data_IF_202371057276
#
_entry.id   IF_202371057276
#
_cell.length_a   1.000
_cell.length_b   1.000
_cell.length_c   1.000
_cell.angle_alpha   90.00
_cell.angle_beta   90.00
_cell.angle_gamma   90.00
#
_symmetry.space_group_name_H-M   'P 1'
#
loop_
_entity.id
_entity.type
_entity.pdbx_description
1 polymer ?
#
# COMPACT_ATOMS: atom_id res chain seq x y z
N UNK A 1 13.06 7.40 -10.56
CA UNK A 1 12.14 8.21 -11.36
C UNK A 1 11.27 8.45 -10.36
N UNK A 2 11.25 9.82 -10.20
CA UNK A 2 10.65 10.46 -9.01
C UNK A 2 8.84 9.92 -8.95
N UNK A 3 8.44 10.13 -10.24
CA UNK A 3 7.00 9.93 -10.38
C UNK A 3 6.29 8.58 -10.53
N UNK A 4 7.57 7.53 -11.31
CA UNK A 4 7.09 6.17 -11.10
C UNK A 4 7.55 5.57 -10.12
N UNK A 5 8.05 6.28 -8.94
CA UNK A 5 8.45 5.57 -7.32
C UNK A 5 7.09 6.01 -6.67
N UNK A 6 7.04 7.44 -6.61
CA UNK A 6 5.37 7.99 -6.13
C UNK A 6 4.28 6.87 -6.15
N UNK A 7 4.13 6.86 -7.90
CA UNK A 7 2.87 5.75 -8.77
C UNK A 7 3.08 4.11 -7.61
N UNK A 8 4.29 3.65 -7.77
CA UNK A 8 4.03 2.50 -7.13
C UNK A 8 4.34 2.91 -5.45
N UNK A 9 4.47 3.38 -4.99
CA UNK A 9 3.81 4.08 -3.57
C UNK A 9 2.60 4.52 -2.87
N UNK A 10 1.71 4.82 -4.65
CA UNK A 10 0.64 5.08 -3.99
C UNK A 10 -0.33 3.64 -4.33
N UNK A 11 0.18 3.16 -5.33
CA UNK A 11 -0.62 1.61 -5.41
C UNK A 11 -0.79 0.72 -4.33
N UNK A 12 0.66 0.88 -3.60
CA UNK A 12 0.98 -0.05 -2.14
C UNK A 12 -0.63 0.78 -1.29
N UNK A 13 -0.33 1.92 -1.09
CA UNK A 13 -0.97 3.29 -0.31
C UNK A 13 -1.86 2.72 -0.48
N UNK A 14 -3.19 2.97 -1.84
CA UNK A 14 -4.12 3.21 -1.88
C UNK A 14 -4.79 1.65 -1.87
N UNK A 15 -4.22 0.17 -2.32
CA UNK A 15 -4.60 -1.06 -2.63
C UNK A 15 -4.81 -1.49 -1.23
N UNK A 16 -4.09 -0.96 -0.11
CA UNK A 16 -4.04 -1.68 1.06
C UNK A 16 -4.50 -2.89 1.21
N UNK A 17 -3.54 -3.53 0.81
CA UNK A 17 -3.64 -5.02 0.99
C UNK A 17 -3.54 -5.64 1.72
N UNK A 18 -3.09 -5.69 2.95
CA UNK A 18 -3.03 -5.58 4.27
C UNK A 18 -3.71 -4.89 5.31
N UNK A 19 -5.37 -4.89 5.40
CA UNK A 19 -5.44 -3.39 6.04
C UNK A 19 -5.19 -3.62 8.19
N UNK A 20 -5.61 -4.89 8.21
CA UNK A 20 -5.20 -5.33 9.30
C UNK A 20 -3.56 -5.73 10.40
N UNK A 21 -3.21 -5.78 9.32
CA UNK A 21 -1.60 -6.13 9.63
C UNK A 21 -1.91 -8.18 9.81
N UNK A 22 -0.73 -8.03 10.60
CA UNK A 22 -0.53 -9.52 10.50
C UNK A 22 -0.74 -9.53 11.93
N UNK A 23 -0.99 -10.75 12.97
CA UNK A 23 -1.40 -10.79 14.28
C UNK A 23 -0.42 -10.15 15.37
N UNK A 24 0.14 -9.68 16.41
CA UNK A 24 1.43 -9.54 16.99
C UNK A 24 0.87 -10.18 18.17
N UNK A 25 1.94 -10.21 19.30
CA UNK A 25 1.61 -10.70 21.17
C UNK A 25 2.35 -9.61 21.49
N UNK A 26 2.35 -9.11 22.40
CA UNK A 26 3.01 -8.29 23.96
C UNK A 26 3.83 -9.45 24.85
N UNK A 27 5.33 -10.01 24.23
CA UNK A 27 6.06 -10.71 24.74
C UNK A 27 6.03 -10.62 26.29
N UNK A 28 5.24 -9.65 26.91
CA UNK A 28 5.43 -9.57 28.44
C UNK A 28 3.93 -8.73 29.15
N UNK A 29 4.01 -8.78 29.98
CA UNK A 29 3.61 -8.12 30.57
C UNK A 29 3.69 -6.34 30.43
N UNK A 30 2.61 -5.54 29.74
CA UNK A 30 3.19 -4.41 29.02
C UNK A 30 2.43 -2.86 29.30
N UNK A 31 2.55 -2.76 29.88
CA UNK A 31 2.07 -1.05 30.28
C UNK A 31 1.85 0.07 29.14
N UNK A 32 0.70 0.09 28.67
CA UNK A 32 0.56 0.70 27.51
C UNK A 32 -0.88 2.14 27.42
N UNK A 33 -0.18 2.95 27.02
CA UNK A 33 -1.14 4.15 27.23
C UNK A 33 -1.85 4.05 28.56
N UNK A 34 -1.45 3.01 29.53
CA UNK A 34 -2.25 3.52 31.28
C UNK A 34 -3.07 2.11 30.95
N UNK A 35 -3.31 1.16 30.04
CA UNK A 35 -3.47 -0.60 30.02
C UNK A 35 -2.45 -0.79 30.45
N UNK A 36 -2.77 -1.99 31.35
CA UNK A 36 -1.97 -3.18 31.28
C UNK A 36 -2.19 -4.02 30.60
N UNK A 37 -1.44 -4.97 29.56
CA UNK A 37 -2.05 -5.77 28.69
C UNK A 37 -1.18 -6.79 29.38
N UNK A 38 -1.34 -7.98 29.80
CA UNK A 38 -0.91 -9.19 30.12
C UNK A 38 0.07 -9.64 29.05
N UNK A 39 0.97 -10.56 29.60
CA UNK A 39 1.74 -11.24 27.98
C UNK A 39 0.82 -12.47 27.37
N UNK A 40 1.61 -12.21 26.32
CA UNK A 40 0.56 -13.01 24.64
C UNK A 40 -0.92 -12.28 24.42
N UNK A 41 -1.17 -11.16 25.14
CA UNK A 41 -1.92 -11.01 24.62
C UNK A 41 -2.26 -10.10 23.42
N UNK A 42 -2.67 -10.47 22.56
CA UNK A 42 -3.13 -9.93 20.62
C UNK A 42 -2.86 -8.90 20.41
N UNK A 43 -2.60 -8.59 19.59
CA UNK A 43 -2.81 -6.92 19.15
C UNK A 43 -2.63 -6.95 17.56
N UNK A 44 -3.33 -6.34 16.65
CA UNK A 44 -3.80 -6.23 16.06
C UNK A 44 -3.59 -4.50 15.39
N UNK A 45 -1.89 -4.66 14.38
CA UNK A 45 -1.32 -3.12 14.27
C UNK A 45 -2.52 -2.65 12.41
N UNK A 46 -3.55 -1.97 12.64
CA UNK A 46 -4.53 -1.57 11.99
C UNK A 46 -3.63 -0.42 11.05
N UNK A 47 -3.20 -1.18 9.98
CA UNK A 47 -2.30 -0.25 9.09
C UNK A 47 -3.19 0.15 8.18
N UNK A 48 -4.24 0.52 7.60
CA UNK A 48 -5.44 0.74 6.99
C UNK A 48 -5.27 2.16 7.55
N UNK A 49 -5.72 2.59 8.84
CA UNK A 49 -5.52 3.12 9.68
C UNK A 49 -4.29 4.80 9.42
N UNK A 50 -3.12 4.44 8.91
CA UNK A 50 -2.29 4.78 8.60
C UNK A 50 -2.01 5.40 7.43
N UNK A 51 -2.40 3.93 6.40
CA UNK A 51 -2.48 4.28 4.98
C UNK A 51 -3.57 5.29 4.67
N UNK A 52 -4.55 5.55 5.04
CA UNK A 52 -5.75 6.07 4.90
C UNK A 52 -5.73 7.68 5.75
N UNK A 53 -4.58 7.91 6.59
CA UNK A 53 -4.90 9.18 7.96
C UNK A 53 -4.72 10.48 7.41
N UNK A 54 -5.76 10.84 7.34
CA UNK A 54 -6.33 12.28 6.87
C UNK A 54 -5.15 13.69 7.25
N UNK A 55 -4.46 13.35 7.96
CA UNK A 55 -3.41 13.87 8.55
C UNK A 55 -2.20 14.02 7.51
N UNK A 56 -1.83 12.85 7.42
CA UNK A 56 -0.81 12.32 6.24
C UNK A 56 -1.17 12.50 5.17
N UNK A 57 -2.34 12.27 4.31
CA UNK A 57 -2.97 11.86 3.26
C UNK A 57 -4.32 13.19 2.70
N UNK A 58 -4.15 14.18 1.73
CA UNK A 58 -5.41 14.66 1.79
C UNK A 58 -5.94 13.47 0.60
N UNK A 59 -7.07 13.52 0.76
CA UNK A 59 -8.26 13.15 -0.07
C UNK A 59 -7.47 11.51 0.22
N UNK A 60 -7.44 11.16 1.24
CA UNK A 60 -6.52 9.66 1.31
C UNK A 60 -7.35 8.37 1.05
N UNK A 61 -8.69 8.79 0.22
CA UNK A 61 -9.43 7.55 -0.14
C UNK A 61 -9.85 8.13 -2.11
N UNK A 62 -8.97 9.05 -2.48
CA UNK A 62 -8.40 9.08 -3.72
C UNK A 62 -7.09 8.13 -3.99
N UNK A 63 -6.54 7.53 -5.76
CA UNK A 63 -5.60 7.26 -6.16
C UNK A 63 -5.18 8.61 -6.22
N UNK A 64 -3.82 9.02 -6.05
CA UNK A 64 -2.85 10.33 -6.34
C UNK A 64 -1.43 10.11 -5.54
N UNK A 65 -0.52 10.45 -7.14
CA UNK A 65 0.92 9.70 -6.59
C UNK A 65 1.52 11.09 -5.54
N UNK A 66 1.23 12.16 -5.68
CA UNK A 66 1.24 13.39 -5.54
C UNK A 66 1.37 13.34 -4.04
N UNK A 67 0.88 12.14 -3.57
CA UNK A 67 0.93 12.02 -2.12
C UNK A 67 2.38 11.82 -1.36
N UNK A 68 2.57 11.23 -2.63
CA UNK A 68 4.65 10.99 -2.13
C UNK A 68 5.95 11.95 -3.44
N UNK A 69 5.11 13.04 -3.82
CA UNK A 69 5.72 13.99 -4.48
C UNK A 69 5.79 15.57 -3.58
N UNK A 70 6.91 16.09 -3.40
CA UNK A 70 6.99 17.39 -2.92
C UNK A 70 6.36 18.59 -4.40
N UNK A 71 6.77 19.68 -3.92
CA UNK A 71 5.80 21.06 -5.29
C UNK A 71 7.32 21.05 -5.75
N UNK A 72 8.54 20.41 -5.95
CA UNK A 72 9.58 20.62 -6.89
C UNK A 72 9.37 18.98 -7.63
N UNK A 73 8.28 17.97 -7.58
CA UNK A 73 8.25 16.08 -7.81
C UNK A 73 9.06 15.53 -7.17
N UNK A 74 10.13 15.78 -6.43
CA UNK A 74 10.90 15.16 -5.42
C UNK A 74 10.04 14.19 -4.84
N UNK A 75 10.46 12.86 -4.52
CA UNK A 75 10.33 11.90 -4.04
C UNK A 75 10.15 12.59 -2.63
N UNK A 76 8.99 12.33 -1.62
CA UNK A 76 8.61 12.84 -0.35
C UNK A 76 8.69 11.69 0.61
N UNK A 77 9.17 11.41 1.71
CA UNK A 77 9.12 10.29 2.78
C UNK A 77 7.51 10.79 3.53
N UNK A 78 6.56 9.81 3.97
CA UNK A 78 5.61 9.95 4.26
C UNK A 78 5.87 8.97 5.09
N UNK A 79 5.56 9.67 6.76
CA UNK A 79 5.96 8.37 7.58
C UNK A 79 4.51 7.59 8.20
N UNK A 80 3.62 7.38 7.67
CA UNK A 80 2.21 6.84 7.46
C UNK A 80 2.44 5.92 6.41
N UNK A 81 3.53 5.79 5.64
CA UNK A 81 3.50 4.76 4.80
C UNK A 81 3.77 3.51 4.84
N UNK A 82 3.15 2.66 5.49
CA UNK A 82 3.96 0.83 6.19
C UNK A 82 3.26 -0.05 5.60
N UNK A 83 2.82 -0.27 4.41
CA UNK A 83 2.37 -1.44 3.81
C UNK A 83 3.08 -2.37 4.13
N UNK A 84 4.45 -2.38 4.93
CA UNK A 84 4.72 -3.64 5.09
C UNK A 84 4.96 -4.12 6.61
N UNK A 85 4.28 -3.34 7.23
CA UNK A 85 4.40 -3.02 8.55
C UNK A 85 5.34 -2.15 9.07
N UNK A 86 5.88 -1.64 10.40
CA UNK A 86 6.88 -1.21 10.67
C UNK A 86 7.46 -1.86 12.34
N UNK A 87 8.53 -1.54 12.41
CA UNK A 87 9.98 -2.30 13.43
C UNK A 87 9.84 -3.47 13.40
N UNK A 88 10.15 -4.22 14.64
CA UNK A 88 10.98 -5.16 14.41
C UNK A 88 10.46 -6.44 13.80
N UNK A 89 9.12 -6.29 13.28
CA UNK A 89 8.54 -7.58 12.17
C UNK A 89 7.96 -6.72 11.07
N UNK A 90 8.69 -5.39 10.41
CA UNK A 90 8.37 -5.22 9.46
C UNK A 90 8.91 -6.37 8.39
N UNK A 91 8.22 -6.43 7.11
CA UNK A 91 8.13 -7.33 6.25
C UNK A 91 9.88 -7.78 5.84
N UNK A 92 10.12 -8.83 5.81
CA UNK A 92 11.82 -9.44 5.69
C UNK A 92 12.09 -9.63 4.27
N UNK A 93 10.91 -9.34 3.10
CA UNK A 93 10.66 -9.27 1.91
C UNK A 93 10.77 -8.09 1.38
N UNK A 94 10.80 -7.02 1.91
CA UNK A 94 10.17 -5.72 1.89
C UNK A 94 11.25 -5.36 1.06
N UNK A 95 12.47 -5.11 0.50
CA UNK A 95 13.88 -5.11 -0.49
C UNK A 95 13.31 -5.80 -1.57
N UNK A 96 13.06 -6.89 -1.67
CA UNK A 96 12.54 -8.12 -2.86
C UNK A 96 11.33 -7.04 -3.54
N UNK A 97 10.14 -6.90 -2.45
CA UNK A 97 9.06 -6.58 -3.13
C UNK A 97 9.53 -5.43 -3.72
N UNK A 98 9.85 -4.21 -2.96
CA UNK A 98 10.28 -3.45 -3.40
C UNK A 98 11.09 -3.17 -5.23
N UNK A 99 11.85 -4.01 -5.26
CA UNK A 99 12.65 -4.38 -6.68
C UNK A 99 11.92 -5.12 -7.70
N UNK A 100 11.12 -5.84 -6.96
CA UNK A 100 10.27 -7.22 -8.02
C UNK A 100 9.03 -6.20 -8.85
N UNK A 101 8.64 -4.90 -7.89
CA UNK A 101 7.51 -4.51 -8.19
C UNK A 101 8.02 -3.08 -9.16
N UNK A 102 9.09 -2.39 -8.99
CA UNK A 102 9.88 -1.30 -9.64
C UNK A 102 9.91 -1.99 -11.03
N UNK A 103 10.75 -3.12 -11.29
CA UNK A 103 11.51 -3.73 -12.24
C UNK A 103 10.34 -4.46 -13.01
N UNK A 104 9.03 -4.95 -12.77
CA UNK A 104 7.97 -5.68 -13.33
C UNK A 104 6.76 -4.32 -13.54
N UNK A 105 7.19 -3.26 -13.39
CA UNK A 105 6.09 -1.98 -13.51
C UNK A 105 6.88 -1.31 -14.95
N UNK A 106 8.18 -1.10 -14.31
CA UNK A 106 8.92 -0.57 -15.26
C UNK A 106 9.16 -0.71 -16.58
N UNK A 107 9.43 -2.25 -16.63
CA UNK A 107 9.33 -3.36 -17.93
C UNK A 107 8.05 -3.69 -19.02
N UNK A 108 7.05 -3.55 -18.41
CA UNK A 108 5.83 -3.80 -18.83
C UNK A 108 5.68 -2.64 -19.34
N UNK A 109 5.86 -1.06 -18.84
CA UNK A 109 5.20 -0.14 -19.52
C UNK A 109 6.33 0.32 -20.59
N UNK A 110 7.45 -0.18 -20.25
CA UNK A 110 8.50 -0.24 -21.13
C UNK A 110 8.75 -0.65 -22.96
N UNK A 111 7.60 -1.81 -22.80
CA UNK A 111 7.52 -2.72 -24.10
C UNK A 111 6.31 -2.18 -24.44
N UNK A 112 5.29 -2.27 -23.54
CA UNK A 112 3.66 -2.09 -23.86
C UNK A 112 2.97 -1.17 -23.58
N UNK A 113 2.06 -0.52 -23.89
CA UNK A 113 0.72 0.54 -23.58
C UNK A 113 -0.30 -0.51 -23.25
N UNK A 114 -1.08 -0.18 -22.09
CA UNK A 114 -1.76 -1.07 -21.91
C UNK A 114 -3.41 -0.47 -21.84
N UNK A 115 -4.02 -1.22 -22.34
CA UNK A 115 -5.64 -0.74 -22.84
C UNK A 115 -6.44 -1.70 -22.56
N UNK A 116 -7.66 -1.66 -21.90
CA UNK A 116 -9.16 -2.07 -21.30
C UNK A 116 -10.37 -2.12 -22.41
N UNK A 117 -10.80 -2.97 -22.61
CA UNK A 117 -12.29 -2.95 -23.33
C UNK A 117 -13.08 -1.67 -22.36
N UNK A 118 -13.38 -1.66 -21.29
CA UNK A 118 -14.10 -1.29 -20.37
C UNK A 118 -13.88 0.53 -20.46
N UNK A 119 -14.10 1.59 -20.29
CA UNK A 119 -13.87 2.51 -20.12
C UNK A 119 -13.33 3.03 -19.06
N UNK A 120 -12.75 4.48 -19.26
CA UNK A 120 -11.92 4.40 -17.54
C UNK A 120 -12.59 4.33 -16.44
N UNK A 121 -14.08 5.41 -16.67
CA UNK A 121 -15.04 5.69 -15.66
C UNK A 121 -15.47 4.65 -15.28
N UNK A 122 -15.98 3.42 -15.92
CA UNK A 122 -16.25 2.06 -15.53
C UNK A 122 -15.62 1.46 -14.83
N UNK A 123 -14.42 1.95 -14.29
CA UNK A 123 -13.77 0.26 -13.46
C UNK A 123 -13.95 0.90 -12.47
N UNK A 124 -14.72 -0.65 -11.76
CA UNK A 124 -14.69 -0.57 -10.07
C UNK A 124 -13.33 -0.74 -9.83
N UNK A 125 -13.17 0.16 -8.79
CA UNK A 125 -11.58 -0.40 -7.84
C UNK A 125 -12.62 -0.80 -6.53
N UNK A 126 -13.80 -1.37 -6.46
CA UNK A 126 -14.13 -1.90 -5.23
C UNK A 126 -13.44 -3.09 -5.04
N UNK A 127 -13.35 -3.84 -3.78
CA UNK A 127 -12.40 -5.15 -3.65
C UNK A 127 -13.56 -6.16 -3.88
N UNK A 128 -13.18 -7.20 -4.51
CA UNK A 128 -14.03 -8.43 -4.64
C UNK A 128 -14.09 -9.09 -3.14
N UNK A 129 -13.02 -9.13 -2.62
CA UNK A 129 -13.33 -10.14 -0.96
C UNK A 129 -12.48 -8.78 -0.13
N UNK A 130 -13.02 -8.50 0.95
CA UNK A 130 -12.01 -7.86 2.03
C UNK A 130 -12.29 -8.48 3.47
N UNK A 131 -11.14 -9.91 3.50
CA UNK A 131 -11.30 -10.17 4.46
C UNK A 131 -9.46 -10.44 5.77
N UNK A 132 -8.87 -10.99 5.35
CA UNK A 132 -7.36 -10.54 5.74
C UNK A 132 -6.22 -9.92 4.96
N UNK A 133 -6.69 -9.50 3.48
CA UNK A 133 -6.54 -9.33 2.61
C UNK A 133 -7.79 -8.73 1.94
N UNK A 134 -7.95 -7.57 0.93
CA UNK A 134 -7.99 -6.81 -0.07
C UNK A 134 -8.01 -7.58 -1.37
N UNK A 135 -8.91 -8.40 -1.90
CA UNK A 135 -7.98 -8.81 -3.55
C UNK A 135 -8.99 -7.84 -4.35
N UNK A 136 -8.32 -7.28 -5.49
CA UNK A 136 -9.28 -6.26 -6.80
C UNK A 136 -9.81 -7.06 -7.38
N UNK A 137 -10.78 -6.61 -7.87
CA UNK A 137 -12.66 -7.02 -8.90
C UNK A 137 -11.71 -7.87 -10.02
N UNK A 138 -11.86 -9.37 -10.45
CA UNK A 138 -11.41 -9.68 -11.84
C UNK A 138 -11.73 -8.69 -12.85
N UNK A 139 -10.27 -8.33 -13.91
CA UNK A 139 -10.10 -7.70 -14.53
C UNK A 139 -9.45 -8.18 -15.91
N UNK A 140 -9.55 -7.49 -17.04
CA UNK A 140 -9.22 -7.77 -18.22
C UNK A 140 -8.15 -6.44 -19.09
N UNK A 141 -7.46 -6.40 -19.37
CA UNK A 141 -6.33 -5.45 -20.09
C UNK A 141 -5.72 -6.42 -21.66
N UNK A 142 -5.57 -5.24 -22.34
CA UNK A 142 -4.41 -6.08 -23.41
C UNK A 142 -3.02 -4.84 -23.52
N UNK A 143 -2.26 -5.85 -23.69
CA UNK A 143 -0.99 -5.46 -23.80
C UNK A 143 -0.52 -5.08 -25.36
N UNK A 144 -0.47 -3.68 -25.61
CA UNK A 144 -0.28 -3.36 -27.17
C UNK A 144 1.31 -2.80 -27.16
N UNK A 145 2.02 -3.59 -27.92
CA UNK A 145 3.31 -3.67 -28.47
C UNK A 145 3.76 -2.00 -28.62
N UNK A 146 4.92 -1.27 -28.36
CA UNK A 146 5.19 -0.24 -28.32
C UNK A 146 5.92 0.20 -29.73
#
# INVERSE_FOLDING_TARGET
MPYTDAVIHEIQRFSDLVPIGVPHKVTKDTLFRGYLLPKNTEVYPILSSALHDPRYFEQPDTFNPDHFLDANGVLKKNEAFIPFSTGKRICLGEGIARNELFLFFTTILQNFSVSSSMTPKDIDLSPKESGIGKVPPTYQICFLAR
#
